data_IF_141147567627
#
_entry.id   IF_141147567627
#
_cell.length_a   1.000
_cell.length_b   1.000
_cell.length_c   1.000
_cell.angle_alpha   90.00
_cell.angle_beta   90.00
_cell.angle_gamma   90.00
#
_symmetry.space_group_name_H-M   'P 1'
#
loop_
_entity.id
_entity.type
_entity.pdbx_description
1 polymer ?
#
# COMPACT_ATOMS: atom_id res chain seq x y z
N UNK A 1 -4.29 17.63 -4.02
CA UNK A 1 -4.13 16.71 -2.49
C UNK A 1 -3.27 17.75 -1.85
N UNK A 2 -3.98 17.68 -0.45
CA UNK A 2 -3.69 18.68 0.68
C UNK A 2 -2.83 18.74 1.51
N UNK A 3 -1.82 18.74 2.54
CA UNK A 3 -1.27 18.70 3.59
C UNK A 3 -2.08 18.28 4.54
N UNK A 4 -1.83 17.33 5.16
CA UNK A 4 -2.64 17.05 6.38
C UNK A 4 -3.53 15.81 5.89
N UNK A 5 -3.78 15.53 4.68
CA UNK A 5 -4.53 14.34 3.68
C UNK A 5 -4.13 12.78 4.37
N UNK A 6 -4.92 11.80 4.34
CA UNK A 6 -3.94 10.72 4.75
C UNK A 6 -4.84 10.28 3.85
N UNK A 7 -4.22 9.18 2.78
CA UNK A 7 -4.54 8.42 2.04
C UNK A 7 -4.13 6.74 2.01
N UNK A 8 -4.90 5.82 1.81
CA UNK A 8 -4.42 4.49 1.53
C UNK A 8 -4.40 4.09 0.02
N UNK A 9 -2.91 3.72 0.04
CA UNK A 9 -2.35 3.40 -1.73
C UNK A 9 -2.55 2.11 -1.93
N UNK A 10 -3.45 1.19 -2.79
CA UNK A 10 -3.94 -0.25 -2.40
C UNK A 10 -3.45 -0.54 -3.88
N UNK A 11 -2.70 -2.31 -3.91
CA UNK A 11 -2.97 -2.98 -4.72
C UNK A 11 -3.84 -3.87 -4.55
N UNK A 12 -5.28 -4.75 -5.54
CA UNK A 12 -5.16 -6.17 -5.99
C UNK A 12 -4.50 -6.39 -7.21
N UNK A 13 -3.75 -7.90 -6.62
CA UNK A 13 -3.06 -8.01 -7.86
C UNK A 13 -3.53 -10.02 -7.72
N UNK A 14 -4.26 -10.92 -8.89
CA UNK A 14 -4.55 -11.67 -9.29
C UNK A 14 -5.12 -12.03 -10.22
N UNK A 15 -4.89 -12.88 -10.59
CA UNK A 15 -5.80 -13.75 -12.07
C UNK A 15 -7.70 -13.72 -12.07
N UNK A 16 -8.01 -14.01 -13.28
CA UNK A 16 -9.44 -13.62 -13.48
C UNK A 16 -9.55 -15.32 -13.07
N UNK A 17 -10.49 -15.05 -11.88
CA UNK A 17 -10.63 -16.92 -11.97
C UNK A 17 -9.93 -17.97 -11.28
N UNK A 18 -8.56 -17.18 -10.93
CA UNK A 18 -7.53 -17.61 -10.09
C UNK A 18 -7.72 -18.15 -8.20
N UNK A 19 -7.05 -18.98 -8.45
CA UNK A 19 -7.54 -19.64 -7.07
C UNK A 19 -6.76 -18.73 -5.95
N UNK A 20 -6.40 -17.40 -6.10
CA UNK A 20 -5.67 -16.60 -4.89
C UNK A 20 -5.65 -15.43 -5.56
N UNK A 21 -5.16 -14.16 -4.73
CA UNK A 21 -4.31 -13.10 -5.43
C UNK A 21 -3.89 -12.59 -3.78
N UNK A 22 -3.28 -11.46 -4.01
CA UNK A 22 -2.47 -10.54 -3.23
C UNK A 22 -2.58 -9.21 -2.78
N UNK A 23 -3.47 -9.14 -2.07
CA UNK A 23 -4.03 -7.46 -1.43
C UNK A 23 -2.61 -6.96 -0.70
N UNK A 24 -1.80 -5.68 -0.96
CA UNK A 24 -1.38 -5.21 -0.23
C UNK A 24 -1.98 -3.31 -0.23
N UNK A 25 -1.45 -2.71 0.68
CA UNK A 25 -2.45 -1.18 1.23
C UNK A 25 -1.01 -0.80 2.24
N UNK A 26 -0.83 0.59 2.20
CA UNK A 26 -0.20 1.63 2.71
C UNK A 26 -0.54 2.59 3.06
N UNK A 27 -0.62 3.32 4.38
CA UNK A 27 -1.46 4.61 4.46
C UNK A 27 0.11 5.44 4.33
N UNK A 28 -0.26 6.82 3.69
CA UNK A 28 0.58 7.96 3.52
C UNK A 28 0.04 8.95 4.06
N UNK A 29 0.58 9.87 4.74
CA UNK A 29 0.35 11.49 4.77
C UNK A 29 0.86 12.11 3.89
N UNK A 30 -0.17 13.43 3.27
CA UNK A 30 0.41 14.30 2.60
C UNK A 30 1.12 15.20 2.91
N UNK A 31 2.27 15.70 2.71
CA UNK A 31 3.17 16.81 3.31
C UNK A 31 3.09 18.07 1.95
N UNK A 32 3.87 19.11 3.19
CA UNK A 32 3.92 20.14 1.94
C UNK A 32 5.32 19.89 0.85
N UNK A 33 5.92 18.88 0.87
CA UNK A 33 6.67 18.48 -0.30
C UNK A 33 7.11 17.17 -0.77
N UNK A 34 5.50 16.18 -0.17
CA UNK A 34 5.24 15.47 -0.84
C UNK A 34 4.61 14.48 0.10
N UNK A 35 5.10 13.16 0.45
CA UNK A 35 4.28 11.98 1.28
C UNK A 35 5.32 11.61 2.42
N UNK A 36 4.94 10.68 3.32
CA UNK A 36 5.05 10.08 4.36
C UNK A 36 4.59 9.13 4.75
N UNK A 37 4.92 7.88 4.49
CA UNK A 37 4.64 6.28 4.86
C UNK A 37 4.82 6.20 6.95
N UNK A 38 3.03 6.28 6.41
CA UNK A 38 2.72 5.71 7.66
C UNK A 38 2.83 4.04 7.98
N UNK A 39 2.62 3.58 7.42
CA UNK A 39 2.64 1.85 7.50
C UNK A 39 3.87 1.25 7.65
N UNK A 40 4.54 0.43 8.65
CA UNK A 40 5.96 -0.04 8.76
C UNK A 40 5.80 -1.36 8.70
N UNK A 41 4.50 -1.98 8.58
CA UNK A 41 4.42 -3.48 9.22
C UNK A 41 5.18 -4.34 7.99
N UNK A 42 5.87 -5.09 7.99
CA UNK A 42 6.54 -5.82 6.78
C UNK A 42 5.63 -6.58 6.41
N UNK A 43 6.05 -6.68 4.84
CA UNK A 43 5.60 -7.54 3.99
C UNK A 43 5.87 -8.84 4.18
N UNK A 44 5.33 -9.96 3.70
CA UNK A 44 5.56 -11.48 3.98
C UNK A 44 7.05 -11.97 3.13
N UNK A 45 8.00 -12.27 4.08
CA UNK A 45 9.33 -11.96 3.13
C UNK A 45 9.28 -13.56 2.58
N UNK A 46 8.52 -14.62 2.76
CA UNK A 46 8.13 -15.98 1.71
C UNK A 46 7.93 -15.17 0.47
N UNK A 47 7.21 -14.05 0.32
CA UNK A 47 6.49 -13.84 -0.94
C UNK A 47 7.44 -12.40 -1.58
N UNK A 48 8.70 -12.34 -0.93
CA UNK A 48 9.22 -10.72 -1.36
C UNK A 48 10.42 -10.88 -2.15
N UNK A 49 10.51 -12.18 -3.25
CA UNK A 49 11.95 -12.41 -3.86
C UNK A 49 12.15 -11.71 -4.80
#
# INVERSE_FOLDING_TARGET
>A
LEPGMCLCVEVYFGEVGGPCGVKLEDQVVITEAGYELLSHYPYDARLMA
#
